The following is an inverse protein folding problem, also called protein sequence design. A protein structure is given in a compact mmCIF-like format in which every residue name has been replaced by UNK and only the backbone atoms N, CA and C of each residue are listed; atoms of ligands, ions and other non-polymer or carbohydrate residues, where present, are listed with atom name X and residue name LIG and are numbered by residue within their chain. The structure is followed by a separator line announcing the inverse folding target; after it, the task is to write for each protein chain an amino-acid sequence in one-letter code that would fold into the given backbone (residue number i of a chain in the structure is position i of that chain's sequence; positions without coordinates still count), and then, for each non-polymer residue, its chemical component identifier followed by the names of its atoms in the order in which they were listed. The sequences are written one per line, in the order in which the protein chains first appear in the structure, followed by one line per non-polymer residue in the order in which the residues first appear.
data_IF_268843272024
#
_entry.id   IF_268843272024
#
_cell.length_a   1.000
_cell.length_b   1.000
_cell.length_c   1.000
_cell.angle_alpha   90.00
_cell.angle_beta   90.00
_cell.angle_gamma   90.00
#
_symmetry.space_group_name_H-M   'P 1'
#
loop_
_entity.id
_entity.type
_entity.pdbx_description
1 polymer ?
#
# COMPACT_ATOMS: atom_id res chain seq x y z
N UNK A 1 -36.91 15.10 11.53
CA UNK A 1 -36.35 15.00 10.34
C UNK A 1 -35.43 13.06 10.10
N UNK A 2 -35.77 12.44 9.18
CA UNK A 2 -34.97 11.34 9.31
C UNK A 2 -33.74 12.07 8.48
N UNK A 3 -32.49 11.75 9.04
CA UNK A 3 -31.26 11.60 8.07
C UNK A 3 -31.30 10.34 7.04
N UNK A 4 -31.14 10.81 6.12
CA UNK A 4 -30.81 10.01 4.91
C UNK A 4 -29.46 9.79 5.04
N UNK A 5 -29.37 7.99 5.00
CA UNK A 5 -28.30 7.84 5.02
C UNK A 5 -27.51 7.34 3.59
N UNK A 6 -26.52 8.58 3.34
CA UNK A 6 -26.05 8.63 1.98
C UNK A 6 -25.55 7.52 1.34
N UNK A 7 -26.10 6.57 0.82
CA UNK A 7 -25.43 5.54 0.31
C UNK A 7 -24.72 5.67 -1.20
N UNK A 8 -23.87 6.01 -0.49
CA UNK A 8 -21.82 6.50 -1.69
C UNK A 8 -21.57 5.30 -1.72
N UNK A 9 -21.97 4.63 -3.07
CA UNK A 9 -20.95 3.28 -2.97
C UNK A 9 -20.10 4.12 -4.45
N UNK A 10 -19.28 4.01 -4.24
CA UNK A 10 -17.79 2.63 -4.12
C UNK A 10 -17.02 3.64 -3.13
N UNK A 11 -16.76 2.84 -2.19
CA UNK A 11 -15.56 2.75 -1.45
C UNK A 11 -15.14 1.57 -1.98
N UNK A 12 -15.42 0.87 -2.37
CA UNK A 12 -14.32 -0.60 -3.06
C UNK A 12 -13.62 -0.32 -4.24
N UNK A 13 -14.44 0.90 -4.74
CA UNK A 13 -13.25 0.89 -6.40
C UNK A 13 -12.34 1.56 -5.75
N UNK A 14 -12.58 2.72 -4.77
CA UNK A 14 -11.17 3.51 -4.04
C UNK A 14 -10.20 2.31 -3.75
N UNK A 15 -10.59 1.03 -2.89
CA UNK A 15 -9.97 0.46 -2.30
C UNK A 15 -9.58 -0.84 -2.88
N UNK A 16 -10.06 -1.21 -4.62
CA UNK A 16 -9.57 -1.55 -5.35
C UNK A 16 -8.04 -1.08 -6.01
N UNK A 17 -8.14 0.41 -6.50
CA UNK A 17 -7.15 0.81 -6.72
C UNK A 17 -5.63 0.70 -5.97
N UNK A 18 -6.30 1.04 -4.71
CA UNK A 18 -5.20 1.13 -3.48
C UNK A 18 -4.67 -0.21 -3.57
N UNK A 19 -5.15 -1.47 -3.36
CA UNK A 19 -4.82 -2.44 -3.51
C UNK A 19 -3.93 -2.64 -4.68
N UNK A 20 -4.52 -2.67 -6.00
CA UNK A 20 -3.53 -2.89 -7.29
C UNK A 20 -2.27 -2.05 -7.23
N UNK A 21 -2.07 -0.52 -6.47
CA UNK A 21 -1.14 -0.01 -6.35
C UNK A 21 -0.51 -0.49 -5.24
N UNK A 22 -0.54 -1.17 -4.22
CA UNK A 22 0.41 -1.73 -3.02
C UNK A 22 0.79 -2.50 -3.75
N UNK A 23 0.11 -3.94 -4.80
CA UNK A 23 0.79 -5.08 -5.22
C UNK A 23 1.78 -4.58 -6.17
N UNK A 24 1.66 -3.55 -7.06
CA UNK A 24 2.93 -3.00 -7.90
C UNK A 24 3.87 -2.89 -7.02
N UNK A 25 3.80 -1.86 -5.99
CA UNK A 25 4.84 -1.39 -4.88
C UNK A 25 5.67 -2.40 -4.34
N UNK A 26 4.47 -3.64 -4.01
CA UNK A 26 5.62 -4.88 -3.44
C UNK A 26 6.36 -5.66 -4.79
N UNK A 27 5.76 -5.81 -5.79
CA UNK A 27 6.46 -6.30 -6.71
C UNK A 27 7.81 -5.87 -6.91
N UNK A 28 8.09 -4.39 -7.08
CA UNK A 28 9.03 -3.16 -6.89
C UNK A 28 10.14 -3.17 -5.11
N UNK A 29 9.71 -3.67 -4.64
CA UNK A 29 10.10 -3.87 -3.37
C UNK A 29 10.90 -5.31 -3.65
N UNK A 30 9.97 -6.48 -4.30
CA UNK A 30 10.92 -7.48 -4.32
C UNK A 30 11.76 -7.48 -5.42
N UNK A 31 11.94 -6.64 -6.47
CA UNK A 31 12.71 -7.14 -7.66
C UNK A 31 14.03 -6.23 -7.22
N UNK A 32 13.65 -5.13 -5.80
CA UNK A 32 15.10 -4.17 -5.66
C UNK A 32 15.65 -4.96 -4.45
N UNK A 33 14.74 -5.89 -4.02
CA UNK A 33 15.64 -6.50 -2.33
C UNK A 33 16.61 -7.62 -3.57
N UNK A 34 15.77 -8.27 -3.88
CA UNK A 34 16.70 -9.07 -5.16
C UNK A 34 18.10 -8.51 -5.61
N UNK A 35 17.90 -7.71 -6.55
CA UNK A 35 18.87 -6.50 -6.36
C UNK A 35 19.81 -6.51 -5.71
N UNK A 36 19.67 -5.63 -4.16
CA UNK A 36 20.64 -5.99 -3.41
C UNK A 36 21.29 -6.98 -2.95
N UNK A 37 20.37 -7.99 -2.66
CA UNK A 37 20.76 -9.63 -1.68
C UNK A 37 21.73 -10.14 -3.03
N UNK A 38 21.47 -9.21 -4.77
CA UNK A 38 23.07 -10.05 -5.39
C UNK A 38 24.22 -9.27 -5.39
N UNK A 39 24.41 -8.16 -4.94
CA UNK A 39 25.16 -7.54 -4.74
C UNK A 39 26.34 -7.87 -3.58
N UNK A 40 27.61 -7.55 -3.80
CA UNK A 40 28.58 -7.66 -2.43
C UNK A 40 28.11 -6.47 -1.43
N UNK A 41 28.26 -6.40 -0.34
CA UNK A 41 27.93 -5.64 0.28
C UNK A 41 28.79 -4.44 0.82
N UNK A 42 30.27 -4.83 0.70
CA UNK A 42 31.29 -4.52 0.48
C UNK A 42 31.40 -3.16 -0.92
N UNK A 43 30.42 -3.47 -2.10
CA UNK A 43 30.26 -2.32 -3.28
C UNK A 43 29.56 -0.94 -2.76
N UNK A 44 29.89 -0.06 -3.40
CA UNK A 44 28.97 1.50 -3.31
C UNK A 44 27.61 0.73 -4.12
N UNK A 45 27.70 -0.23 -4.75
CA UNK A 45 26.16 -0.32 -5.69
C UNK A 45 25.30 -0.95 -4.44
N UNK A 46 25.63 -1.59 -3.31
CA UNK A 46 25.02 -2.04 -2.70
C UNK A 46 24.43 -1.27 -1.51
N UNK A 47 24.87 -0.19 -1.47
CA UNK A 47 24.55 0.98 -0.82
C UNK A 47 23.30 1.68 -1.15
N UNK A 48 23.79 1.79 -2.66
CA UNK A 48 23.30 2.69 -3.63
C UNK A 48 21.29 1.83 -3.67
N UNK A 49 21.32 0.57 -3.96
CA UNK A 49 20.57 -0.02 -4.06
C UNK A 49 19.78 -0.09 -2.84
N UNK A 50 19.95 -0.14 -1.94
CA UNK A 50 19.65 -0.39 -0.33
C UNK A 50 18.65 1.22 -0.20
N UNK A 51 19.48 2.42 -0.39
CA UNK A 51 19.07 3.46 -0.59
C UNK A 51 17.50 3.62 -1.63
N UNK A 52 18.43 3.45 -2.53
CA UNK A 52 16.68 3.23 -3.13
C UNK A 52 15.16 2.02 -2.84
N UNK A 53 16.06 1.11 -2.09
CA UNK A 53 14.50 0.50 -1.16
C UNK A 53 13.89 0.98 -0.30
N UNK A 54 14.25 2.07 0.71
CA UNK A 54 13.79 2.40 1.62
C UNK A 54 12.96 3.00 1.38
N UNK A 55 12.41 4.30 0.42
CA UNK A 55 11.96 4.97 -0.23
C UNK A 55 10.07 4.15 -0.58
N UNK A 56 10.72 2.81 -1.10
CA UNK A 56 9.77 1.61 -1.74
C UNK A 56 9.11 1.47 -0.66
N UNK A 57 9.81 1.01 0.48
CA UNK A 57 8.66 0.77 1.92
C UNK A 57 7.83 1.63 2.65
N UNK A 58 8.82 3.08 2.25
CA UNK A 58 7.89 3.78 3.35
C UNK A 58 6.79 3.79 2.18
N UNK A 59 6.43 3.92 1.02
CA UNK A 59 5.49 4.07 -0.04
C UNK A 59 4.56 2.58 0.54
N UNK A 60 5.13 1.83 0.74
CA UNK A 60 4.26 0.31 0.45
C UNK A 60 3.59 0.44 2.08
N UNK A 61 4.38 1.04 3.47
CA UNK A 61 3.72 1.27 4.74
C UNK A 61 2.28 2.32 4.29
N UNK A 62 3.01 3.56 3.75
CA UNK A 62 1.59 4.25 3.63
C UNK A 62 0.49 3.93 2.97
N UNK A 63 0.41 2.56 1.45
CA UNK A 63 -0.55 2.80 1.56
C UNK A 63 -1.50 1.56 1.83
N UNK A 64 -0.63 0.42 2.69
CA UNK A 64 -1.12 -0.88 3.58
C UNK A 64 -2.03 0.33 4.67
N UNK A 65 -1.56 1.35 5.32
CA UNK A 65 -2.49 2.05 6.16
C UNK A 65 -3.47 2.74 5.23
N UNK A 66 -3.49 3.35 4.14
CA UNK A 66 -4.39 3.73 3.35
C UNK A 66 -5.61 2.61 3.30
N UNK A 67 -4.84 1.38 2.76
CA UNK A 67 -5.65 0.30 2.91
C UNK A 67 -6.75 -0.39 3.76
N UNK A 68 -6.24 -0.17 5.15
CA UNK A 68 -6.73 0.10 6.12
C UNK A 68 -8.02 0.79 6.74
N UNK A 69 -7.16 2.18 6.53
CA UNK A 69 -8.48 2.98 6.91
C UNK A 69 -9.49 3.00 5.82
N UNK A 70 -9.61 2.74 4.58
CA UNK A 70 -10.54 2.41 3.44
C UNK A 70 -11.53 1.14 3.81
N UNK A 71 -10.63 -0.30 4.57
CA UNK A 71 -11.56 -0.84 5.34
C UNK A 71 -12.03 -0.75 6.51
N UNK A 72 -11.65 0.33 7.34
CA UNK A 72 -12.43 0.18 8.82
C UNK A 72 -13.68 1.18 8.18
N UNK A 73 -13.52 2.53 6.94
CA UNK A 73 -14.73 3.23 6.78
C UNK A 73 -15.66 2.27 5.90
N UNK A 74 -15.74 1.23 5.10
CA UNK A 74 -15.89 0.40 4.78
C UNK A 74 -16.67 -0.30 5.59
N UNK A 75 -16.69 -0.90 6.76
CA UNK A 75 -16.90 -1.35 8.11
C UNK A 75 -18.15 -0.54 8.50
N UNK A 76 -17.91 0.56 9.10
CA UNK A 76 -18.61 1.71 9.77
C UNK A 76 -19.75 2.14 9.07
N UNK A 77 -20.26 1.49 7.46
CA UNK A 77 -21.24 2.13 6.74
C UNK A 77 -22.19 0.72 6.91
N UNK A 78 -21.84 -0.31 7.48
CA UNK A 78 -22.45 -1.68 7.21
C UNK A 78 -23.52 -1.39 8.36
N UNK A 79 -24.80 -1.64 8.25
CA UNK A 79 -25.75 -1.95 8.78
C UNK A 79 -25.60 -2.57 10.49
N UNK A 80 -25.37 -1.89 11.74
CA UNK A 80 -25.34 -3.17 12.56
C UNK A 80 -26.77 -4.15 12.76
N UNK A 81 -25.95 -5.18 12.81
CA UNK A 81 -27.23 -6.54 13.26
C UNK A 81 -28.12 -6.09 14.13
#
# INVERSE_FOLDING_TARGET
MPKAKVSTIPNTKTLHTILEEYQETLRDADRSLKKVLSLNPESEAYWDELTKLHPILTTMESSANSIQEEIENLIDQLPED
#
